data_IF_768774210848
#
_entry.id   IF_768774210848
#
_cell.length_a   1.000
_cell.length_b   1.000
_cell.length_c   1.000
_cell.angle_alpha   90.00
_cell.angle_beta   90.00
_cell.angle_gamma   90.00
#
_symmetry.space_group_name_H-M   'P 1'
#
loop_
_entity.id
_entity.type
_entity.pdbx_description
1 polymer ?
#
# COMPACT_ATOMS: atom_id res chain seq x y z
N UNK A 1 -32.87 -1.35 -54.80
CA UNK A 1 -34.01 -1.22 -53.73
C UNK A 1 -34.33 -2.32 -52.86
N UNK A 2 -33.82 -2.01 -51.17
CA UNK A 2 -34.08 -2.73 -50.54
C UNK A 2 -33.68 -4.94 -50.16
N UNK A 3 -32.85 -5.04 -50.03
CA UNK A 3 -32.44 -6.01 -48.95
C UNK A 3 -33.26 -6.23 -47.66
N UNK A 4 -33.91 -7.29 -47.79
CA UNK A 4 -34.93 -7.69 -46.22
C UNK A 4 -33.80 -7.84 -45.26
N UNK A 5 -33.99 -6.88 -44.14
CA UNK A 5 -33.77 -7.34 -42.89
C UNK A 5 -34.81 -8.96 -42.23
N UNK A 6 -33.75 -9.71 -42.10
CA UNK A 6 -34.24 -10.48 -41.35
C UNK A 6 -33.39 -11.37 -40.50
N UNK A 7 -33.09 -10.53 -39.70
CA UNK A 7 -32.09 -10.71 -38.06
C UNK A 7 -32.56 -9.79 -37.40
N UNK A 8 -33.98 -10.24 -37.10
CA UNK A 8 -34.19 -9.12 -35.91
C UNK A 8 -35.05 -10.04 -35.11
N UNK A 9 -34.46 -10.17 -33.56
CA UNK A 9 -34.89 -11.29 -32.62
C UNK A 9 -33.91 -11.95 -31.81
N UNK A 10 -32.94 -11.08 -31.20
CA UNK A 10 -32.43 -12.07 -30.56
C UNK A 10 -30.78 -11.92 -29.99
N UNK A 11 -30.21 -10.92 -29.84
CA UNK A 11 -28.78 -10.73 -29.62
C UNK A 11 -29.03 -9.00 -28.91
N UNK A 12 -29.31 -8.93 -28.04
CA UNK A 12 -29.78 -7.22 -26.93
C UNK A 12 -29.84 -7.71 -25.84
N UNK A 13 -29.12 -8.85 -25.45
CA UNK A 13 -28.53 -8.97 -23.97
C UNK A 13 -27.58 -7.86 -23.57
N UNK A 14 -27.66 -7.39 -22.73
CA UNK A 14 -26.63 -6.68 -21.68
C UNK A 14 -25.34 -6.64 -21.88
N UNK A 15 -24.68 -6.09 -22.98
CA UNK A 15 -23.18 -5.42 -23.26
C UNK A 15 -23.42 -4.37 -22.83
N UNK A 16 -23.39 -3.33 -22.14
CA UNK A 16 -23.99 -1.87 -22.26
C UNK A 16 -22.52 -1.29 -20.80
N UNK A 17 -21.59 -2.16 -20.48
CA UNK A 17 -21.04 -1.92 -19.53
C UNK A 17 -19.33 -2.56 -19.56
N UNK A 18 -19.48 -3.50 -20.33
CA UNK A 18 -18.21 -3.89 -20.89
C UNK A 18 -17.37 -3.49 -21.86
N UNK A 19 -16.24 -2.54 -21.43
CA UNK A 19 -15.38 -2.07 -22.02
C UNK A 19 -14.93 -2.80 -23.27
N UNK A 20 -14.44 -2.41 -24.46
CA UNK A 20 -14.28 -3.01 -25.85
C UNK A 20 -12.94 -3.59 -25.75
N UNK A 21 -12.43 -3.36 -25.00
CA UNK A 21 -10.72 -4.35 -24.86
C UNK A 21 -10.98 -5.69 -24.02
N UNK A 22 -11.76 -5.47 -23.34
CA UNK A 22 -12.41 -6.97 -22.41
C UNK A 22 -13.13 -7.84 -22.95
N UNK A 23 -14.06 -7.14 -23.87
CA UNK A 23 -14.90 -7.93 -24.88
C UNK A 23 -14.10 -8.85 -25.90
N UNK A 24 -12.92 -7.80 -26.83
CA UNK A 24 -11.92 -8.35 -27.61
C UNK A 24 -11.01 -9.35 -26.70
N UNK A 25 -10.74 -9.13 -25.64
CA UNK A 25 -9.96 -9.84 -25.07
C UNK A 25 -10.49 -11.24 -24.52
N UNK A 26 -11.79 -11.77 -24.27
CA UNK A 26 -12.72 -12.93 -24.57
C UNK A 26 -12.97 -13.45 -25.43
N UNK A 27 -13.01 -12.50 -26.50
CA UNK A 27 -13.28 -13.16 -27.86
C UNK A 27 -11.62 -13.86 -28.17
N UNK A 28 -10.87 -13.32 -28.25
CA UNK A 28 -9.88 -13.49 -28.58
C UNK A 28 -9.00 -14.69 -27.63
N UNK A 29 -9.28 -14.70 -26.46
CA UNK A 29 -9.05 -15.87 -25.93
C UNK A 29 -9.67 -17.00 -25.81
N UNK A 30 -11.33 -17.16 -26.55
CA UNK A 30 -12.24 -18.16 -26.79
C UNK A 30 -11.70 -18.74 -28.44
N UNK A 31 -10.90 -17.79 -29.06
CA UNK A 31 -10.38 -17.98 -30.59
C UNK A 31 -9.20 -18.07 -30.47
N UNK A 32 -8.01 -18.28 -29.70
CA UNK A 32 -7.02 -18.96 -29.11
C UNK A 32 -5.76 -17.91 -30.10
N UNK A 33 -6.05 -16.66 -30.23
CA UNK A 33 -5.16 -15.97 -30.76
C UNK A 33 -4.52 -15.22 -29.59
N UNK A 34 -3.22 -15.81 -29.30
CA UNK A 34 -2.10 -15.21 -28.20
C UNK A 34 -1.64 -13.78 -28.29
N UNK A 35 -1.82 -12.83 -27.76
CA UNK A 35 -1.26 -11.81 -27.27
C UNK A 35 -0.72 -11.80 -25.90
N UNK A 36 0.42 -11.87 -25.57
CA UNK A 36 0.96 -12.17 -24.47
C UNK A 36 1.47 -10.74 -23.92
N UNK A 37 1.45 -9.57 -24.89
CA UNK A 37 2.00 -8.33 -24.05
C UNK A 37 1.00 -7.45 -23.02
N UNK A 38 -0.25 -8.20 -23.76
CA UNK A 38 -1.50 -7.56 -22.59
C UNK A 38 -1.79 -8.14 -21.06
N UNK A 39 -1.10 -9.27 -21.12
CA UNK A 39 -1.31 -10.20 -19.55
C UNK A 39 -0.25 -9.41 -18.76
N UNK A 40 0.50 -9.10 -19.07
CA UNK A 40 2.06 -8.27 -17.96
C UNK A 40 1.65 -7.18 -17.77
N UNK A 41 0.20 -6.17 -18.02
CA UNK A 41 -0.27 -5.49 -17.36
C UNK A 41 -1.02 -5.52 -16.19
N UNK A 42 -0.34 -5.56 -14.82
CA UNK A 42 -1.12 -5.91 -13.79
C UNK A 42 -2.75 -5.34 -13.68
N UNK A 43 -2.69 -4.28 -13.57
CA UNK A 43 -4.12 -3.34 -14.11
C UNK A 43 -5.21 -3.69 -14.86
N UNK A 44 -4.74 -4.14 -15.91
CA UNK A 44 -5.56 -4.95 -17.36
C UNK A 44 -5.68 -6.46 -16.57
N UNK A 45 -4.87 -7.03 -16.21
CA UNK A 45 -5.10 -8.61 -15.17
C UNK A 45 -5.86 -8.48 -14.49
N UNK A 46 -5.90 -7.65 -13.42
CA UNK A 46 -7.05 -6.96 -12.43
C UNK A 46 -8.26 -7.32 -12.84
N UNK A 47 -8.43 -6.12 -13.71
CA UNK A 47 -9.77 -5.65 -14.20
C UNK A 47 -10.51 -7.41 -15.12
N UNK A 48 -9.35 -7.83 -15.66
CA UNK A 48 -9.63 -9.11 -16.76
C UNK A 48 -10.50 -10.04 -15.84
N UNK A 49 -9.63 -10.38 -14.44
CA UNK A 49 -9.88 -10.78 -13.20
C UNK A 49 -11.59 -10.71 -12.61
N UNK A 50 -11.29 -9.51 -12.46
CA UNK A 50 -12.54 -9.18 -11.49
C UNK A 50 -14.11 -9.04 -12.95
N UNK A 51 -14.13 -8.91 -14.08
CA UNK A 51 -15.11 -9.36 -15.38
C UNK A 51 -15.07 -10.89 -15.18
N UNK A 52 -14.13 -11.56 -14.83
CA UNK A 52 -13.99 -13.52 -15.49
C UNK A 52 -14.99 -13.81 -14.13
N UNK A 53 -14.92 -12.95 -12.75
CA UNK A 53 -15.51 -13.21 -11.57
C UNK A 53 -17.19 -12.71 -11.90
N UNK A 54 -17.38 -11.76 -12.32
CA UNK A 54 -18.64 -11.32 -13.01
C UNK A 54 -19.23 -12.52 -13.87
N UNK A 55 -18.76 -12.82 -14.69
CA UNK A 55 -19.53 -13.34 -15.49
C UNK A 55 -19.18 -15.24 -15.65
N UNK A 56 -18.32 -15.43 -14.27
CA UNK A 56 -18.18 -17.04 -13.63
C UNK A 56 -17.43 -17.94 -15.00
N UNK A 57 -16.78 -17.19 -15.44
CA UNK A 57 -15.92 -17.83 -16.44
C UNK A 57 -14.27 -18.75 -15.48
N UNK A 58 -14.12 -19.70 -15.00
CA UNK A 58 -13.61 -20.79 -14.30
C UNK A 58 -12.03 -20.54 -15.26
N UNK A 59 -11.93 -20.97 -16.19
CA UNK A 59 -10.81 -20.77 -17.07
C UNK A 59 -10.04 -19.86 -17.11
N UNK A 60 -10.75 -18.70 -17.21
CA UNK A 60 -10.16 -17.95 -16.78
C UNK A 60 -9.37 -16.64 -15.93
N UNK A 61 -10.10 -16.94 -14.76
CA UNK A 61 -9.90 -17.00 -13.03
C UNK A 61 -9.06 -17.95 -12.84
N UNK A 62 -8.72 -18.80 -13.17
CA UNK A 62 -7.66 -19.83 -12.48
C UNK A 62 -6.35 -19.26 -14.08
N UNK A 63 -6.04 -19.28 -14.84
CA UNK A 63 -5.19 -18.53 -16.17
C UNK A 63 -4.26 -17.22 -15.13
N UNK A 64 -5.53 -16.32 -14.97
CA UNK A 64 -5.04 -15.09 -14.06
C UNK A 64 -4.41 -15.05 -12.88
N UNK A 65 -5.19 -16.04 -11.58
CA UNK A 65 -4.37 -16.84 -10.56
C UNK A 65 -2.96 -17.23 -10.87
N UNK A 66 -2.88 -18.12 -11.99
CA UNK A 66 -1.25 -18.62 -12.26
C UNK A 66 -0.24 -17.58 -12.54
N UNK A 67 -1.07 -16.37 -12.90
CA UNK A 67 -0.22 -15.67 -13.57
C UNK A 67 -0.11 -14.43 -12.33
N UNK A 68 -0.83 -14.35 -11.79
CA UNK A 68 -0.19 -13.62 -9.99
C UNK A 68 0.43 -14.11 -9.12
N UNK A 69 0.06 -15.71 -9.29
CA UNK A 69 0.77 -16.33 -8.63
C UNK A 69 2.50 -16.49 -8.91
N UNK A 70 3.12 -16.60 -10.16
CA UNK A 70 3.93 -16.70 -10.77
C UNK A 70 4.66 -15.52 -10.71
N UNK A 71 4.41 -14.21 -10.45
CA UNK A 71 4.69 -13.07 -10.74
C UNK A 71 5.12 -12.65 -9.29
N UNK A 72 6.83 -12.31 -9.39
CA UNK A 72 7.90 -11.86 -8.72
C UNK A 72 7.43 -10.54 -8.23
N UNK A 73 6.77 -10.42 -6.81
CA UNK A 73 6.99 -8.97 -5.91
C UNK A 73 8.15 -8.25 -6.55
N UNK A 74 8.48 -7.08 -6.83
CA UNK A 74 9.35 -5.64 -7.16
C UNK A 74 8.86 -4.65 -6.75
N UNK A 75 9.60 -3.49 -6.44
CA UNK A 75 9.50 -2.41 -5.80
C UNK A 75 8.20 -1.72 -6.65
N UNK A 76 7.96 -1.46 -7.72
CA UNK A 76 7.17 -0.73 -8.38
C UNK A 76 5.46 -1.62 -8.94
N UNK A 77 5.51 -2.77 -8.69
CA UNK A 77 4.03 -3.76 -8.86
C UNK A 77 3.77 -4.60 -7.19
N UNK A 78 4.49 -4.63 -5.88
CA UNK A 78 4.04 -4.75 -5.15
C UNK A 78 2.79 -4.63 -4.54
N UNK A 79 2.54 -3.30 -4.81
CA UNK A 79 1.02 -2.63 -4.29
C UNK A 79 -0.11 -3.37 -4.86
N UNK A 80 0.24 -3.59 -6.42
CA UNK A 80 -0.62 -3.95 -7.13
C UNK A 80 -1.20 -5.54 -6.87
N UNK A 81 0.00 -6.52 -6.61
CA UNK A 81 0.10 -7.31 -6.43
C UNK A 81 -0.57 -7.91 -5.12
N UNK A 82 -0.09 -7.13 -4.21
CA UNK A 82 -0.77 -7.14 -3.10
C UNK A 82 -2.27 -7.08 -2.99
N UNK A 83 -3.24 -6.06 -3.93
CA UNK A 83 -4.46 -5.99 -3.71
C UNK A 83 -4.95 -7.04 -5.29
N UNK A 84 -4.42 -7.27 -5.97
CA UNK A 84 -4.49 -8.91 -6.47
C UNK A 84 -4.74 -10.09 -5.55
N UNK A 85 -3.25 -9.92 -4.28
CA UNK A 85 -3.46 -11.24 -3.35
C UNK A 85 -4.78 -11.13 -2.51
N UNK A 86 -5.07 -9.76 -2.14
CA UNK A 86 -5.93 -9.70 -1.00
C UNK A 86 -7.69 -10.17 -2.20
N UNK A 87 -7.66 -9.86 -3.23
CA UNK A 87 -8.81 -10.10 -4.24
C UNK A 87 -9.01 -11.74 -4.54
N UNK A 88 -7.73 -12.32 -4.45
CA UNK A 88 -7.71 -13.71 -4.76
C UNK A 88 -7.61 -14.20 -3.75
N UNK A 89 -7.35 -13.84 -2.52
CA UNK A 89 -7.30 -14.91 -0.85
C UNK A 89 -6.26 -15.45 -1.40
N UNK A 90 -4.97 -14.81 -1.90
CA UNK A 90 -4.10 -15.96 -2.26
C UNK A 90 -3.02 -15.45 -0.88
N UNK A 91 -3.14 -16.06 0.54
CA UNK A 91 -2.24 -15.78 1.10
C UNK A 91 -0.47 -15.94 0.97
N UNK A 92 -0.40 -16.40 -0.20
CA UNK A 92 1.20 -17.21 -0.14
C UNK A 92 1.47 -16.23 -1.33
N UNK A 93 0.86 -15.17 -2.15
CA UNK A 93 1.50 -14.06 -2.74
C UNK A 93 1.47 -13.07 -1.72
N UNK A 94 0.68 -12.87 -0.79
CA UNK A 94 0.12 -12.01 0.24
C UNK A 94 1.77 -11.61 1.36
N UNK A 95 2.10 -13.16 1.48
CA UNK A 95 3.30 -13.31 2.39
C UNK A 95 4.07 -13.10 2.07
N UNK A 96 4.71 -13.48 0.32
CA UNK A 96 6.06 -12.66 -0.53
C UNK A 96 5.83 -11.16 -0.52
N UNK A 97 4.40 -10.37 -0.86
CA UNK A 97 4.32 -9.55 -0.99
C UNK A 97 4.80 -8.14 0.31
N UNK A 98 4.52 -9.04 1.52
CA UNK A 98 4.72 -8.48 2.68
C UNK A 98 6.17 -8.43 3.19
N UNK A 99 6.75 -9.38 2.54
CA UNK A 99 8.31 -10.00 3.22
C UNK A 99 9.19 -8.77 1.90
N UNK A 100 8.63 -8.75 0.65
CA UNK A 100 9.67 -7.37 0.34
C UNK A 100 9.04 -5.78 1.10
N UNK A 101 7.79 -5.75 1.21
CA UNK A 101 7.29 -4.22 1.62
C UNK A 101 8.72 -4.24 3.17
N UNK A 102 8.88 -5.42 3.78
CA UNK A 102 9.30 -5.50 5.03
C UNK A 102 10.90 -4.45 4.66
N UNK A 103 11.73 -5.66 3.89
CA UNK A 103 12.90 -5.67 4.03
C UNK A 103 13.14 -4.33 2.57
N UNK A 104 12.36 -3.63 1.97
CA UNK A 104 12.17 -2.58 1.23
C UNK A 104 11.57 -1.68 1.31
N UNK A 105 11.31 -1.50 2.27
CA UNK A 105 10.19 -0.34 2.41
C UNK A 105 10.67 0.97 1.98
N UNK A 106 11.52 1.68 2.45
CA UNK A 106 12.58 2.70 2.23
C UNK A 106 12.38 2.96 0.32
N UNK A 107 13.06 1.57 -0.57
CA UNK A 107 13.24 1.93 -1.52
C UNK A 107 11.67 1.55 -2.68
N UNK A 108 10.81 1.02 -1.69
CA UNK A 108 9.46 0.97 -2.53
C UNK A 108 8.63 2.76 -2.19
N UNK A 109 8.72 2.82 -1.25
CA UNK A 109 8.11 4.55 -1.01
C UNK A 109 9.14 5.43 -1.57
N UNK A 110 10.41 5.51 -1.97
CA UNK A 110 11.05 6.48 -2.61
C UNK A 110 10.75 6.12 -4.30
N UNK A 111 10.55 5.22 -4.59
CA UNK A 111 10.26 4.29 -6.13
C UNK A 111 8.64 4.96 -6.30
N UNK A 112 7.95 5.05 -5.24
CA UNK A 112 6.80 5.33 -5.52
C UNK A 112 6.46 7.57 -5.08
N UNK A 113 5.94 8.31 -6.23
CA UNK A 113 5.74 10.11 -5.81
C UNK A 113 4.57 9.86 -4.37
N UNK A 114 5.11 10.18 -3.84
CA UNK A 114 3.97 10.49 -2.57
C UNK A 114 2.74 10.29 -2.99
N UNK A 115 2.84 11.41 -4.28
CA UNK A 115 1.35 11.47 -4.60
C UNK A 115 0.45 10.27 -4.90
N UNK A 116 1.22 9.29 -5.38
CA UNK A 116 0.33 7.79 -5.95
C UNK A 116 0.32 7.00 -4.82
N UNK A 117 0.52 7.00 -3.55
CA UNK A 117 0.96 6.35 -2.72
C UNK A 117 -1.02 6.48 -1.86
N UNK A 118 -1.99 5.52 -2.05
CA UNK A 118 -2.85 5.43 -1.32
C UNK A 118 -2.97 5.35 0.42
N UNK A 119 -3.98 6.07 1.02
CA UNK A 119 -4.27 6.16 1.93
C UNK A 119 -4.13 4.47 2.94
N UNK A 120 -4.85 3.44 1.80
CA UNK A 120 -4.92 1.99 2.33
C UNK A 120 -3.75 1.39 2.46
N UNK A 121 -2.66 1.83 1.46
CA UNK A 121 -1.31 1.73 1.27
C UNK A 121 -0.63 1.94 2.53
N UNK A 122 -0.99 3.26 2.95
CA UNK A 122 -0.02 3.47 3.96
C UNK A 122 -0.50 2.66 5.34
N UNK A 123 -2.09 2.72 5.90
CA UNK A 123 -2.09 1.90 6.32
C UNK A 123 -1.39 0.04 6.68
N UNK A 124 -1.40 -0.18 5.66
CA UNK A 124 -1.01 -1.70 5.46
C UNK A 124 0.80 -1.18 5.80
N UNK A 125 1.22 -0.32 5.44
CA UNK A 125 3.06 -0.08 5.64
C UNK A 125 3.01 -0.14 7.14
N UNK A 126 2.00 1.00 8.06
CA UNK A 126 1.98 1.23 9.48
C UNK A 126 1.71 -0.19 10.13
N UNK A 127 1.06 -0.85 9.60
CA UNK A 127 0.79 -2.04 10.69
C UNK A 127 1.89 -3.36 10.36
N UNK A 128 2.73 -2.60 9.34
CA UNK A 128 4.28 -3.75 9.50
C UNK A 128 4.72 -3.52 10.72
N UNK A 129 5.08 -5.35 11.14
CA UNK A 129 5.59 -5.38 12.30
C UNK A 129 7.37 -5.12 11.99
N UNK A 130 7.94 -4.94 10.50
CA UNK A 130 9.27 -4.31 10.43
C UNK A 130 8.92 -3.49 8.77
N UNK A 131 9.96 -2.63 9.30
CA UNK A 131 10.34 -1.47 8.12
C UNK A 131 11.47 -0.91 7.80
N UNK A 132 12.41 -0.99 6.58
CA UNK A 132 13.20 -0.58 6.02
C UNK A 132 14.06 0.84 6.34
N UNK A 133 13.47 1.51 7.67
CA UNK A 133 13.47 2.97 8.19
C UNK A 133 14.59 2.85 9.42
N UNK A 134 15.16 3.39 9.15
CA UNK A 134 16.12 3.76 10.84
C UNK A 134 16.07 3.83 12.17
N UNK A 135 14.93 4.96 12.33
CA UNK A 135 13.83 4.74 13.59
C UNK A 135 12.31 4.95 12.65
N UNK A 136 11.97 5.05 13.81
CA UNK A 136 10.09 5.61 14.27
C UNK A 136 10.03 6.68 13.78
N UNK A 137 11.15 7.50 14.12
CA UNK A 137 11.02 9.17 13.53
C UNK A 137 11.30 9.46 12.66
N UNK A 138 11.95 8.57 11.64
CA UNK A 138 12.04 8.71 9.94
C UNK A 138 10.50 8.35 9.57
N UNK A 139 10.31 7.86 9.72
CA UNK A 139 8.51 6.75 9.59
C UNK A 139 7.30 7.63 9.51
N UNK A 140 7.43 8.09 11.31
CA UNK A 140 6.65 9.88 11.30
C UNK A 140 6.88 11.07 10.10
N UNK A 141 8.38 11.71 9.88
CA UNK A 141 8.29 12.13 8.91
C UNK A 141 7.91 12.19 7.83
N UNK A 142 8.35 10.59 7.46
CA UNK A 142 7.52 10.26 6.14
C UNK A 142 6.19 10.83 5.87
N UNK A 143 5.45 10.13 6.87
CA UNK A 143 3.70 10.40 6.96
C UNK A 143 3.26 11.49 6.64
N UNK A 144 3.81 12.62 7.68
CA UNK A 144 4.02 13.43 7.65
C UNK A 144 3.99 14.35 6.46
N UNK A 145 4.77 14.13 5.73
CA UNK A 145 5.28 15.14 4.48
C UNK A 145 3.85 14.16 3.76
N UNK A 146 3.81 12.74 3.58
CA UNK A 146 2.61 12.27 2.62
C UNK A 146 1.12 12.89 2.97
N UNK A 147 1.06 12.96 4.73
CA UNK A 147 -0.19 14.31 5.04
C UNK A 147 -0.44 15.16 4.32
N UNK A 148 1.09 15.80 4.19
CA UNK A 148 1.14 17.31 3.44
C UNK A 148 0.73 17.19 2.68
N UNK A 149 1.64 16.06 1.38
CA UNK A 149 0.84 15.67 -0.08
C UNK A 149 0.22 15.73 -0.73
N UNK A 150 -1.16 14.97 0.58
CA UNK A 150 -2.34 14.33 0.50
C UNK A 150 -3.51 15.72 0.49
N UNK A 151 -2.82 16.42 1.40
CA UNK A 151 -3.60 17.95 1.52
C UNK A 151 -3.59 18.62 1.15
N UNK A 152 -2.58 18.88 -0.13
CA UNK A 152 -2.79 19.34 -0.98
C UNK A 152 -3.41 19.45 -2.25
N UNK A 153 -3.87 17.61 -2.53
CA UNK A 153 -4.88 17.01 -3.27
C UNK A 153 -6.24 17.59 -3.48
N UNK A 154 -6.53 17.11 -2.09
CA UNK A 154 -8.18 16.93 -1.89
C UNK A 154 -8.22 18.22 -0.70
N UNK A 155 -9.18 19.31 -1.22
CA UNK A 155 -8.88 20.50 -1.10
C UNK A 155 -10.38 20.16 0.06
N UNK A 156 -10.71 19.34 0.21
CA UNK A 156 -12.32 19.33 1.04
C UNK A 156 -11.30 18.63 2.73
N UNK A 157 -10.30 18.35 3.15
CA UNK A 157 -9.89 17.90 3.78
C UNK A 157 -8.52 18.39 4.22
N UNK A 158 -8.50 18.91 5.55
CA UNK A 158 -7.88 19.50 6.74
C UNK A 158 -6.53 18.57 6.90
N UNK A 159 -4.95 18.94 7.22
CA UNK A 159 -4.02 18.03 6.93
C UNK A 159 -4.34 17.17 8.32
N UNK A 160 -4.88 17.73 9.54
CA UNK A 160 -5.20 16.93 11.21
C UNK A 160 -6.71 15.63 10.78
N UNK A 161 -7.16 16.25 9.76
CA UNK A 161 -8.32 15.10 9.40
C UNK A 161 -8.14 13.91 9.25
N UNK A 162 -6.75 14.17 8.01
CA UNK A 162 -6.67 13.40 7.37
C UNK A 162 -5.28 12.73 8.05
N UNK A 163 -4.53 12.94 9.05
CA UNK A 163 -3.61 12.21 9.88
C UNK A 163 -4.33 11.58 11.23
N UNK A 164 -5.61 12.00 11.52
CA UNK A 164 -5.92 11.42 12.80
C UNK A 164 -6.52 10.05 12.48
N UNK A 165 -6.79 9.31 11.15
CA UNK A 165 -6.92 8.38 10.82
C UNK A 165 -5.76 7.25 10.61
N UNK A 166 -4.35 7.97 10.82
CA UNK A 166 -3.06 7.18 10.98
C UNK A 166 -2.47 6.93 12.31
N UNK A 167 -3.05 8.00 13.28
CA UNK A 167 -2.32 8.61 14.60
C UNK A 167 -2.07 7.02 15.24
N UNK A 168 -3.34 6.26 15.33
CA UNK A 168 -3.25 4.95 15.98
C UNK A 168 -2.15 3.68 15.70
N UNK A 169 -1.25 3.93 14.61
CA UNK A 169 -0.36 3.47 13.74
C UNK A 169 0.86 3.88 13.97
N UNK A 170 0.91 5.04 14.53
CA UNK A 170 2.18 5.49 14.46
C UNK A 170 2.73 4.93 16.59
N UNK A 171 4.09 5.11 16.84
CA UNK A 171 4.33 4.76 18.36
C UNK A 171 5.72 6.04 18.38
N UNK A 172 4.42 6.97 19.32
CA UNK A 172 5.31 8.15 19.73
C UNK A 172 6.42 8.00 20.91
N UNK A 173 5.47 6.52 21.70
CA UNK A 173 6.35 6.39 22.06
C UNK A 173 7.75 5.61 22.46
N UNK A 174 7.66 4.82 21.21
CA UNK A 174 9.40 4.43 20.66
C UNK A 174 10.28 5.61 20.44
N UNK A 175 9.82 6.97 20.83
CA UNK A 175 10.92 7.83 19.90
C UNK A 175 11.75 8.30 21.51
N UNK A 176 12.80 8.70 21.40
CA UNK A 176 13.39 9.66 22.40
C UNK A 176 13.06 10.77 22.27
N UNK A 177 13.55 11.05 23.57
CA UNK A 177 13.06 12.90 23.94
C UNK A 177 13.52 13.82 23.28
N UNK A 178 14.62 13.64 22.57
CA UNK A 178 15.62 14.30 21.28
C UNK A 178 14.53 14.88 20.10
N UNK A 179 13.96 13.38 19.82
CA UNK A 179 13.51 12.76 18.51
C UNK A 179 12.14 13.21 18.34
N UNK A 180 11.40 13.30 20.25
CA UNK A 180 10.13 14.19 19.55
C UNK A 180 9.98 15.62 20.12
N UNK A 181 11.19 16.14 20.71
CA UNK A 181 11.54 17.74 20.87
C UNK A 181 11.79 18.14 19.22
N UNK A 182 12.53 17.37 18.07
CA UNK A 182 12.56 17.81 16.97
C UNK A 182 11.74 18.01 16.13
N UNK A 183 10.55 16.62 16.33
CA UNK A 183 9.23 16.52 16.37
C UNK A 183 8.23 17.94 16.73
N UNK A 184 8.40 17.88 17.83
CA UNK A 184 7.33 19.07 18.62
C UNK A 184 7.45 20.62 18.00
N UNK A 185 8.85 20.78 17.51
CA UNK A 185 9.61 22.57 16.86
C UNK A 185 8.98 22.33 15.84
N UNK A 186 9.08 21.30 14.87
CA UNK A 186 8.84 21.48 13.26
C UNK A 186 7.56 21.43 13.09
N UNK A 187 6.63 21.01 13.65
CA UNK A 187 4.93 20.74 13.85
C UNK A 187 4.25 21.16 14.89
N UNK A 188 4.66 22.14 15.87
CA UNK A 188 3.85 22.04 17.07
C UNK A 188 2.22 22.49 17.09
N UNK A 189 1.93 23.20 15.95
CA UNK A 189 0.44 23.21 15.70
C UNK A 189 -0.41 22.59 15.01
N UNK A 190 0.27 22.00 13.83
CA UNK A 190 -0.67 20.80 13.09
C UNK A 190 -0.92 19.37 13.69
N UNK A 191 -0.37 19.00 14.48
CA UNK A 191 0.34 17.31 14.65
C UNK A 191 -0.60 17.31 15.93
N UNK A 192 -0.78 18.27 17.15
CA UNK A 192 -1.85 17.56 18.54
C UNK A 192 -1.67 19.20 19.45
N UNK A 193 -2.45 18.86 20.30
CA UNK A 193 -2.79 19.97 21.22
C UNK A 193 -0.99 19.51 21.97
N UNK A 194 -1.29 21.10 22.90
CA UNK A 194 0.03 21.42 23.70
C UNK A 194 0.09 20.11 25.30
N UNK A 195 -1.57 19.89 25.57
CA UNK A 195 -1.66 18.82 26.52
C UNK A 195 -1.63 17.10 26.13
N UNK A 196 -1.83 17.22 25.26
CA UNK A 196 -1.56 16.58 24.67
C UNK A 196 -0.14 15.89 24.19
N UNK A 197 0.69 16.60 23.56
CA UNK A 197 2.14 16.74 23.61
C UNK A 197 2.99 16.80 24.89
N UNK A 198 2.24 17.39 26.12
CA UNK A 198 3.06 16.76 27.03
C UNK A 198 3.05 15.86 27.47
N UNK A 199 1.62 14.97 27.35
CA UNK A 199 1.29 13.74 28.18
C UNK A 199 2.28 12.95 27.56
N UNK A 200 2.16 13.15 26.54
CA UNK A 200 3.60 11.79 25.12
C UNK A 200 4.44 12.09 25.87
N UNK A 201 5.49 13.10 25.83
CA UNK A 201 6.59 13.30 26.28
C UNK A 201 6.99 13.06 27.83
N UNK A 202 5.80 13.31 28.75
CA UNK A 202 6.29 12.56 29.98
C UNK A 202 5.63 11.09 30.28
N UNK A 203 5.32 10.72 29.04
CA UNK A 203 5.49 9.09 29.41
C UNK A 203 6.27 8.58 28.32
N UNK A 204 6.96 9.22 27.64
CA UNK A 204 8.56 9.17 27.12
C UNK A 204 9.48 9.11 28.17
N UNK A 205 9.52 10.09 28.90
CA UNK A 205 10.62 9.96 29.93
C UNK A 205 10.18 9.32 31.17
N UNK A 206 8.92 9.30 31.73
CA UNK A 206 8.65 8.18 32.55
C UNK A 206 7.56 7.51 31.96
N UNK A 207 7.19 6.13 31.87
CA UNK A 207 6.32 5.50 31.47
C UNK A 207 5.21 5.29 32.22
N UNK A 208 3.94 5.42 32.21
CA UNK A 208 2.69 5.59 32.69
C UNK A 208 2.16 7.16 33.85
N UNK A 209 3.55 8.37 33.60
CA UNK A 209 3.38 9.24 34.59
C UNK A 209 1.97 10.11 34.48
N UNK A 210 1.52 10.09 33.04
CA UNK A 210 -0.03 10.64 32.38
C UNK A 210 -0.59 10.40 32.15
N UNK A 211 -2.05 10.33 31.87
CA UNK A 211 -3.10 10.09 30.82
C UNK A 211 -2.63 10.17 29.23
N UNK A 212 -2.72 9.34 28.84
CA UNK A 212 -2.09 9.40 27.32
C UNK A 212 -3.61 9.42 26.30
N UNK A 213 -3.24 10.43 25.29
CA UNK A 213 -4.31 10.64 24.40
C UNK A 213 -5.29 9.43 23.97
N UNK A 214 -6.61 9.41 23.63
CA UNK A 214 -7.32 8.43 22.88
C UNK A 214 -7.04 7.52 22.30
N UNK A 215 -6.69 8.22 20.92
CA UNK A 215 -5.51 7.95 19.83
C UNK A 215 -4.14 6.82 19.84
N UNK A 216 -3.50 7.53 21.13
CA UNK A 216 -2.50 7.12 21.50
C UNK A 216 -2.23 5.66 21.84
N UNK A 217 -1.45 4.34 21.74
CA UNK A 217 -1.60 3.16 21.90
C UNK A 217 -0.95 3.33 23.14
N UNK A 218 -1.53 2.40 24.13
CA UNK A 218 -0.66 2.38 26.02
C UNK A 218 0.18 1.67 25.83
N UNK A 219 0.61 0.94 25.03
CA UNK A 219 1.52 -0.35 24.81
C UNK A 219 2.43 0.02 23.45
N UNK A 220 3.27 0.09 23.67
CA UNK A 220 4.31 0.92 22.25
C UNK A 220 4.40 -0.62 21.21
N UNK A 221 3.64 -0.52 19.99
CA UNK A 221 4.23 -1.31 19.15
C UNK A 221 5.56 -1.44 18.89
N UNK A 222 5.71 -2.85 18.64
CA UNK A 222 7.14 -3.62 18.86
C UNK A 222 6.96 -3.48 17.40
N UNK A 223 7.72 -2.64 16.91
CA UNK A 223 8.31 -2.62 15.15
C UNK A 223 9.74 -2.86 14.99
N UNK A 224 10.71 -3.49 14.25
CA UNK A 224 11.71 -3.58 14.06
C UNK A 224 12.33 -2.67 12.96
N UNK A 225 13.12 -2.10 13.13
CA UNK A 225 13.83 -1.11 12.43
C UNK A 225 15.35 -1.97 11.69
N UNK A 226 15.73 -0.95 10.71
CA UNK A 226 16.91 -1.43 9.91
C UNK A 226 17.86 -1.59 11.68
N UNK A 227 18.32 -2.56 11.17
CA UNK A 227 20.09 -2.39 12.61
C UNK A 227 20.74 -2.01 12.11
N UNK A 228 21.70 -1.10 12.38
CA UNK A 228 22.85 0.20 12.11
C UNK A 228 23.94 -1.10 12.08
N UNK A 229 23.77 -2.40 12.59
CA UNK A 229 25.00 -3.48 12.59
C UNK A 229 25.41 -4.14 11.20
N UNK A 230 25.07 -3.71 10.23
CA UNK A 230 25.27 -4.97 9.45
C UNK A 230 26.13 -4.20 8.12
N UNK A 231 26.94 -3.06 8.81
CA UNK A 231 27.94 -2.46 7.45
C UNK A 231 29.24 -2.69 7.68
N UNK A 232 29.05 -3.35 9.58
CA UNK A 232 30.49 -3.64 9.75
C UNK A 232 31.70 -5.10 9.47
N UNK A 233 30.46 -5.59 8.83
CA UNK A 233 30.89 -6.92 8.04
C UNK A 233 31.48 -7.37 6.59
N UNK A 234 31.29 -5.89 6.20
CA UNK A 234 31.34 -6.12 4.38
C UNK A 234 33.30 -5.38 4.11
N UNK A 235 34.12 -5.14 5.51
CA UNK A 235 35.04 -4.21 5.45
C UNK A 235 36.45 -5.57 5.74
N UNK A 236 35.99 -6.51 6.03
CA UNK A 236 36.84 -8.14 6.46
C UNK A 236 37.41 -9.14 5.47
N UNK A 237 37.14 -8.87 4.30
CA UNK A 237 37.93 -9.86 3.61
C UNK A 237 38.48 -9.22 2.57
N UNK A 238 39.23 -8.54 2.22
CA UNK A 238 40.54 -8.03 1.61
C UNK A 238 42.15 -8.00 2.16
N UNK A 239 42.27 -8.94 3.30
CA UNK A 239 43.96 -8.96 3.20
C UNK A 239 43.67 -10.87 3.03
N UNK A 240 44.90 -11.38 2.50
CA UNK A 240 44.93 -12.88 1.99
C UNK A 240 45.73 -13.05 0.85
#
# INVERSE_FOLDING_TARGET
MRSQLMYIGCTQMEMRHMNLALCQAKFRFMYGSSSDRQLNDFSFLLKLYKAAAVYEINELKNLCKEKFVCSTPKKNNVFQLLDAGKLLNCESLIQRCYKILQVKTAEVLAAQELCNITPAMLKTILELPRVSFDSEYELILWVLAWVKSDSLKDSCKTFKEILVDFLPYLNFLNLTAEEFAKLWQNRRSDLMSEQEGFSIFMNIAVPGSHPLPSWCPSTPKQRDYRDQNFDSLSSMNSIG
#
